data_IF_023749465627
#
_entry.id   IF_023749465627
#
_cell.length_a   1.000
_cell.length_b   1.000
_cell.length_c   1.000
_cell.angle_alpha   90.00
_cell.angle_beta   90.00
_cell.angle_gamma   90.00
#
_symmetry.space_group_name_H-M   'P 1'
#
loop_
_entity.id
_entity.type
_entity.pdbx_description
1 polymer ?
#
# COMPACT_ATOMS: atom_id res chain seq x y z
N UNK A 1 -105.56 21.91 46.87
CA UNK A 1 -105.50 21.35 45.15
C UNK A 1 -104.74 20.90 45.60
N UNK A 2 -104.23 19.60 45.57
CA UNK A 2 -103.82 18.83 43.88
C UNK A 2 -102.50 19.57 43.33
N UNK A 3 -101.28 18.87 43.65
CA UNK A 3 -100.45 18.37 42.51
C UNK A 3 -100.46 18.94 41.13
N UNK A 4 -98.90 18.80 41.51
CA UNK A 4 -97.73 18.42 40.38
C UNK A 4 -96.52 18.14 40.61
N UNK A 5 -95.79 16.89 40.73
CA UNK A 5 -95.46 16.21 40.13
C UNK A 5 -94.36 16.27 39.34
N UNK A 6 -93.31 16.00 40.20
CA UNK A 6 -91.68 15.22 39.82
C UNK A 6 -91.22 15.42 38.63
N UNK A 7 -90.05 15.65 38.21
CA UNK A 7 -89.35 15.13 37.22
C UNK A 7 -87.97 15.97 37.42
N UNK A 8 -87.08 15.38 36.98
CA UNK A 8 -85.32 15.98 37.23
C UNK A 8 -84.97 16.41 38.51
N UNK A 9 -84.39 14.50 39.18
CA UNK A 9 -83.42 14.18 40.10
C UNK A 9 -82.62 13.94 39.16
N UNK A 10 -81.27 13.62 39.21
CA UNK A 10 -80.12 12.44 38.62
C UNK A 10 -79.32 13.15 37.88
N UNK A 11 -78.86 14.23 37.75
CA UNK A 11 -77.57 14.72 36.85
C UNK A 11 -76.34 14.63 36.97
N UNK A 12 -75.84 12.99 37.43
CA UNK A 12 -74.75 12.42 37.60
C UNK A 12 -73.63 13.50 37.97
N UNK A 13 -72.99 14.00 38.90
CA UNK A 13 -71.39 14.25 39.46
C UNK A 13 -70.91 13.24 38.99
N UNK A 14 -70.72 13.01 37.64
CA UNK A 14 -69.67 11.80 36.86
C UNK A 14 -68.54 12.40 35.80
N UNK A 15 -68.34 13.48 35.55
CA UNK A 15 -67.24 13.79 34.50
C UNK A 15 -65.79 14.66 34.80
N UNK A 16 -65.27 14.14 35.69
CA UNK A 16 -64.33 14.87 36.22
C UNK A 16 -63.03 13.56 37.08
N UNK A 17 -63.41 12.61 36.39
CA UNK A 17 -62.66 11.88 36.65
C UNK A 17 -60.99 11.87 35.77
N UNK A 18 -60.88 12.68 35.46
CA UNK A 18 -59.08 13.24 35.17
C UNK A 18 -58.67 12.25 34.94
N UNK A 19 -58.92 11.50 33.82
CA UNK A 19 -57.65 10.93 32.87
C UNK A 19 -56.28 11.04 32.29
N UNK A 20 -55.26 10.76 33.62
CA UNK A 20 -54.26 10.92 33.45
C UNK A 20 -53.57 9.66 33.19
N UNK A 21 -54.25 9.84 31.54
CA UNK A 21 -53.31 9.00 30.43
C UNK A 21 -51.37 9.61 30.60
N UNK A 22 -51.01 8.63 31.49
CA UNK A 22 -49.43 8.71 31.59
C UNK A 22 -48.62 8.05 30.17
N UNK A 23 -48.55 9.04 29.13
CA UNK A 23 -47.75 8.20 27.85
C UNK A 23 -46.89 7.35 28.18
N UNK A 24 -46.85 6.09 27.75
CA UNK A 24 -45.57 5.55 28.01
C UNK A 24 -44.44 5.76 27.56
N UNK A 25 -43.73 5.53 28.64
CA UNK A 25 -42.13 6.39 28.38
C UNK A 25 -41.61 6.56 26.83
N UNK A 26 -40.96 6.99 26.13
CA UNK A 26 -40.56 6.99 24.78
C UNK A 26 -39.56 5.14 25.10
N UNK A 27 -40.25 4.32 23.99
CA UNK A 27 -39.19 3.55 23.61
C UNK A 27 -37.78 3.98 23.81
N UNK A 28 -36.99 2.62 24.92
CA UNK A 28 -35.34 3.63 24.73
C UNK A 28 -34.75 3.25 23.52
N UNK A 29 -34.05 4.24 23.07
CA UNK A 29 -33.55 4.20 21.78
C UNK A 29 -32.86 2.66 21.50
N UNK A 30 -32.87 2.66 19.99
CA UNK A 30 -32.43 1.82 19.63
C UNK A 30 -30.51 1.76 19.85
N UNK A 31 -30.04 0.70 19.89
CA UNK A 31 -28.28 0.43 20.25
C UNK A 31 -27.49 1.44 19.24
N UNK A 32 -26.75 2.05 19.10
CA UNK A 32 -26.08 2.33 18.10
C UNK A 32 -25.46 1.68 17.05
N UNK A 33 -25.96 1.22 16.13
CA UNK A 33 -25.79 0.08 14.73
C UNK A 33 -24.18 0.61 14.55
N UNK A 34 -23.17 -0.38 14.62
CA UNK A 34 -21.74 -0.29 14.04
C UNK A 34 -21.11 0.33 15.12
N UNK A 35 -19.79 0.16 14.88
CA UNK A 35 -18.68 0.34 15.60
C UNK A 35 -18.72 1.82 16.05
N UNK A 36 -18.23 1.93 17.37
CA UNK A 36 -18.64 3.14 18.48
C UNK A 36 -17.39 3.44 19.01
N UNK A 37 -15.67 3.49 19.07
CA UNK A 37 -14.70 3.57 19.27
C UNK A 37 -14.06 3.01 18.22
N UNK A 38 -12.70 4.05 18.22
CA UNK A 38 -11.09 3.61 17.61
C UNK A 38 -10.91 2.72 17.61
N UNK A 39 -10.96 1.62 19.36
CA UNK A 39 -10.52 0.15 19.03
C UNK A 39 -11.18 -0.87 17.86
N UNK A 40 -12.72 -0.20 18.16
CA UNK A 40 -13.56 -1.49 17.43
C UNK A 40 -13.52 -1.28 16.23
N UNK A 41 -12.57 0.02 15.47
CA UNK A 41 -12.62 0.39 14.03
C UNK A 41 -11.30 -0.44 13.42
N UNK A 42 -10.49 -0.04 14.71
CA UNK A 42 -9.00 -1.11 14.32
C UNK A 42 -9.12 -2.01 14.48
N UNK A 43 -9.81 -3.18 14.86
CA UNK A 43 -10.01 -4.58 15.13
C UNK A 43 -10.75 -5.01 13.53
N UNK A 44 -11.62 -4.40 13.32
CA UNK A 44 -12.01 -4.74 11.46
C UNK A 44 -10.72 -4.22 10.37
N UNK A 45 -10.35 -3.29 11.08
CA UNK A 45 -9.31 -2.84 9.66
C UNK A 45 -7.72 -3.51 9.58
N UNK A 46 -6.97 -3.78 10.57
CA UNK A 46 -6.16 -4.12 10.60
C UNK A 46 -5.90 -5.52 10.66
N UNK A 47 -6.79 -6.41 10.20
CA UNK A 47 -6.80 -7.92 9.71
C UNK A 47 -6.75 -7.42 8.08
N UNK A 48 -7.08 -6.37 7.80
CA UNK A 48 -6.89 -5.95 6.27
C UNK A 48 -5.72 -6.29 5.42
N UNK A 49 -4.49 -5.49 6.92
CA UNK A 49 -3.67 -5.57 5.76
C UNK A 49 -2.35 -6.69 7.03
N UNK A 50 -2.84 -7.65 7.12
CA UNK A 50 -1.97 -8.35 7.70
C UNK A 50 -1.45 -9.59 6.20
N UNK A 51 -1.76 -10.18 5.39
CA UNK A 51 -1.12 -10.32 4.66
C UNK A 51 0.07 -9.52 4.02
N UNK A 52 -0.21 -8.14 3.90
CA UNK A 52 1.32 -7.29 4.22
C UNK A 52 1.85 -7.62 4.81
N UNK A 53 2.06 -7.72 6.26
CA UNK A 53 2.73 -8.20 7.18
C UNK A 53 3.16 -9.26 6.98
N UNK A 54 2.85 -10.12 7.04
CA UNK A 54 3.22 -11.62 6.39
C UNK A 54 4.22 -11.61 4.81
N UNK A 55 3.82 -10.95 4.61
CA UNK A 55 4.81 -10.86 3.29
C UNK A 55 5.84 -9.84 3.44
N UNK A 56 6.17 -8.61 4.06
CA UNK A 56 7.02 -8.46 4.73
C UNK A 56 8.13 -9.54 5.76
N UNK A 57 7.45 -10.08 6.48
CA UNK A 57 8.23 -10.90 7.57
C UNK A 57 8.78 -11.89 6.80
N UNK A 58 8.09 -12.63 5.97
CA UNK A 58 8.03 -13.82 5.21
C UNK A 58 8.84 -13.93 3.98
N UNK A 59 9.14 -12.62 3.83
CA UNK A 59 9.83 -12.32 2.02
C UNK A 59 8.72 -12.48 0.66
N UNK A 60 7.77 -12.86 0.88
CA UNK A 60 6.94 -13.92 -0.27
C UNK A 60 6.65 -12.54 -0.81
N UNK A 61 5.99 -12.78 -2.26
CA UNK A 61 5.35 -11.89 -3.00
C UNK A 61 3.86 -12.01 -2.73
N UNK A 62 3.27 -10.77 -2.81
CA UNK A 62 1.59 -10.71 -2.80
C UNK A 62 1.35 -10.78 -4.37
N UNK A 63 0.16 -11.51 -4.35
CA UNK A 63 -0.49 -11.83 -5.35
C UNK A 63 -1.07 -10.64 -6.26
N UNK A 64 -1.46 -10.55 -7.43
CA UNK A 64 -2.25 -9.59 -7.99
C UNK A 64 -3.80 -8.98 -7.55
N UNK A 65 -4.23 -10.39 -7.32
CA UNK A 65 -5.96 -10.35 -6.93
C UNK A 65 -5.44 -10.22 -5.33
N UNK A 66 -4.93 -10.88 -4.50
CA UNK A 66 -4.85 -9.91 -3.25
C UNK A 66 -4.54 -8.60 -2.80
N UNK A 67 -3.44 -7.94 -3.82
CA UNK A 67 -2.95 -6.92 -3.77
C UNK A 67 -4.38 -5.94 -4.28
N UNK A 68 -4.74 -6.66 -5.17
CA UNK A 68 -6.55 -5.65 -5.29
C UNK A 68 -7.43 -5.97 -4.04
N UNK A 69 -7.74 -7.23 -3.57
CA UNK A 69 -8.72 -7.27 -2.30
C UNK A 69 -8.35 -6.09 -1.48
N UNK A 70 -6.68 -6.18 -0.64
CA UNK A 70 -6.42 -5.42 0.37
C UNK A 70 -6.60 -3.92 -0.41
N UNK A 71 -6.27 -3.49 -1.24
CA UNK A 71 -6.93 -2.18 -1.73
C UNK A 71 -8.50 -1.51 -2.02
N UNK A 72 -9.14 -2.69 -2.06
CA UNK A 72 -10.79 -2.83 -2.13
C UNK A 72 -11.24 -2.27 -0.65
N UNK A 73 -10.59 -3.46 0.26
CA UNK A 73 -11.16 -3.80 1.61
C UNK A 73 -10.90 -2.12 2.47
N UNK A 74 -9.52 -1.58 2.31
CA UNK A 74 -8.73 -0.43 2.32
C UNK A 74 -9.87 0.99 2.34
N UNK A 75 -10.20 1.04 1.12
CA UNK A 75 -11.23 2.24 0.57
C UNK A 75 -12.39 1.75 1.04
N UNK A 76 -13.33 0.49 1.38
CA UNK A 76 -14.48 0.07 2.13
C UNK A 76 -14.16 0.82 3.24
N UNK A 77 -13.11 0.34 3.86
CA UNK A 77 -12.96 0.90 5.29
C UNK A 77 -12.86 2.50 5.60
N UNK A 78 -12.58 3.32 4.53
CA UNK A 78 -12.17 4.72 4.33
C UNK A 78 -13.71 5.35 4.38
N UNK A 79 -14.82 4.98 3.39
CA UNK A 79 -16.09 4.92 2.93
C UNK A 79 -16.65 4.81 4.45
N UNK A 80 -16.62 3.69 5.18
CA UNK A 80 -17.15 3.45 5.64
C UNK A 80 -17.24 3.83 7.50
N UNK A 81 -15.75 4.67 7.45
CA UNK A 81 -15.67 4.82 8.83
C UNK A 81 -15.04 6.37 9.22
N UNK A 82 -14.55 6.70 7.80
CA UNK A 82 -13.85 8.22 7.81
C UNK A 82 -14.69 9.58 7.93
N UNK A 83 -15.67 9.40 7.53
CA UNK A 83 -16.44 10.37 8.03
C UNK A 83 -16.57 10.54 9.60
N UNK A 84 -16.07 9.45 10.56
CA UNK A 84 -15.92 9.72 12.08
C UNK A 84 -15.00 10.34 12.70
N UNK A 85 -14.77 10.62 13.78
CA UNK A 85 -13.80 11.46 14.38
C UNK A 85 -13.04 9.72 14.58
N UNK A 86 -13.45 9.13 15.69
CA UNK A 86 -12.76 7.74 16.32
C UNK A 86 -12.30 7.10 14.76
N UNK A 87 -13.16 6.86 13.58
CA UNK A 87 -12.71 6.42 12.68
C UNK A 87 -11.64 6.98 11.68
N UNK A 88 -11.31 7.83 11.73
CA UNK A 88 -10.13 8.92 11.14
C UNK A 88 -9.16 8.38 12.20
N UNK A 89 -9.54 8.39 13.23
CA UNK A 89 -8.48 8.01 14.50
C UNK A 89 -7.45 6.75 14.10
N UNK A 90 -8.43 5.54 14.28
CA UNK A 90 -7.92 4.41 13.14
C UNK A 90 -7.40 4.22 12.45
N UNK A 91 -7.89 4.36 11.53
CA UNK A 91 -7.38 5.12 9.88
C UNK A 91 -5.95 5.63 9.51
N UNK A 92 -5.65 6.44 10.23
CA UNK A 92 -4.11 7.12 11.13
C UNK A 92 -3.28 6.13 11.39
N UNK A 93 -3.51 5.51 12.36
CA UNK A 93 -2.67 4.23 12.99
C UNK A 93 -2.66 3.34 12.27
N UNK A 94 -3.86 2.65 11.49
CA UNK A 94 -3.05 1.70 10.28
C UNK A 94 -2.37 2.25 8.94
N UNK A 95 -2.15 3.41 8.79
CA UNK A 95 -1.50 4.16 8.02
C UNK A 95 -0.09 4.38 8.36
N UNK A 96 -0.21 4.39 9.75
CA UNK A 96 1.03 4.49 10.24
C UNK A 96 2.09 2.66 10.54
N UNK A 97 1.16 1.93 10.36
CA UNK A 97 1.17 0.24 10.40
C UNK A 97 1.77 0.30 8.84
N UNK A 98 1.40 0.52 7.82
CA UNK A 98 1.98 0.52 6.56
C UNK A 98 3.03 1.36 6.54
N UNK A 99 3.37 2.43 6.91
CA UNK A 99 4.43 3.51 6.55
C UNK A 99 5.78 2.62 7.21
N UNK A 100 5.64 1.92 8.51
CA UNK A 100 6.32 0.95 8.72
C UNK A 100 7.29 0.06 7.79
N UNK A 101 5.77 -0.95 7.52
CA UNK A 101 5.87 -1.96 6.49
C UNK A 101 6.50 -1.67 5.05
N UNK A 102 5.97 -0.17 4.58
CA UNK A 102 6.94 0.65 3.29
C UNK A 102 8.20 0.50 3.68
N UNK A 103 9.06 1.25 4.55
CA UNK A 103 10.13 1.16 5.39
C UNK A 103 11.08 0.08 4.93
N UNK A 104 10.30 -0.76 6.04
CA UNK A 104 11.08 -2.39 6.25
C UNK A 104 11.26 -3.11 4.68
N UNK A 105 10.32 -2.87 3.91
CA UNK A 105 9.77 -3.64 2.27
C UNK A 105 11.11 -2.87 1.43
N UNK A 106 11.43 -1.65 1.42
CA UNK A 106 12.29 -0.65 0.74
C UNK A 106 13.98 -0.41 2.02
N UNK A 107 13.72 -1.51 2.92
CA UNK A 107 15.09 -1.55 3.34
C UNK A 107 15.54 -2.84 2.84
N UNK A 108 14.74 -3.88 2.63
CA UNK A 108 14.99 -5.19 2.31
C UNK A 108 14.93 -5.06 0.50
N UNK A 109 15.23 -3.99 -0.09
CA UNK A 109 15.31 -4.31 -1.51
C UNK A 109 13.61 -4.59 -2.22
N UNK A 110 13.02 -4.43 -1.93
CA UNK A 110 11.44 -5.95 -2.10
C UNK A 110 11.00 -4.46 -2.71
N UNK A 111 10.94 -3.77 -3.74
CA UNK A 111 10.53 -2.58 -4.50
C UNK A 111 9.34 -2.72 -4.79
N UNK A 112 8.48 -3.49 -4.98
CA UNK A 112 7.35 -3.62 -5.74
C UNK A 112 5.80 -3.87 -4.06
N UNK A 113 6.80 -4.54 -3.44
CA UNK A 113 5.65 -4.40 -1.73
C UNK A 113 5.90 -3.01 -1.16
N UNK A 114 7.11 -2.29 -1.57
CA UNK A 114 7.21 -1.05 -0.90
C UNK A 114 6.56 -0.20 -1.54
N UNK A 115 6.24 -0.12 -2.63
CA UNK A 115 5.33 0.53 -3.86
C UNK A 115 3.67 0.27 -3.35
N UNK A 116 3.48 -0.91 -3.26
CA UNK A 116 2.12 -1.32 -2.73
C UNK A 116 2.02 -0.87 -1.22
N UNK A 117 2.82 -0.62 -0.51
CA UNK A 117 2.57 0.35 0.66
C UNK A 117 2.43 1.54 0.50
N UNK A 118 2.75 2.49 -0.45
CA UNK A 118 3.06 3.63 -0.72
C UNK A 118 0.93 3.40 -1.36
N UNK A 119 0.76 2.61 -1.94
CA UNK A 119 -0.73 2.60 -2.85
C UNK A 119 -1.34 3.07 -1.75
N UNK A 120 -0.95 1.68 -0.47
CA UNK A 120 -2.27 1.26 0.62
C UNK A 120 -2.51 2.54 1.48
N UNK A 121 -1.14 3.09 1.59
CA UNK A 121 -1.14 4.24 2.47
C UNK A 121 -1.72 5.87 1.43
N UNK A 122 -2.01 5.55 0.10
CA UNK A 122 -2.28 6.93 -0.11
C UNK A 122 -4.06 6.55 -0.33
N UNK A 123 -4.12 5.02 -0.17
CA UNK A 123 -5.62 4.98 -0.30
C UNK A 123 -6.40 5.34 0.85
N UNK A 124 -5.96 5.28 2.26
CA UNK A 124 -5.73 5.82 3.39
C UNK A 124 -5.80 7.95 3.44
N UNK A 125 -5.89 8.20 2.05
CA UNK A 125 -6.11 9.81 1.87
C UNK A 125 -5.14 10.63 3.26
N UNK A 126 -3.90 9.50 3.03
CA UNK A 126 -2.51 9.92 3.71
C UNK A 126 -1.26 10.31 2.88
N UNK A 127 -0.45 11.75 3.61
CA UNK A 127 0.78 11.98 2.81
C UNK A 127 1.54 11.72 3.44
N UNK A 128 2.75 11.23 2.80
CA UNK A 128 4.33 10.73 3.46
C UNK A 128 5.21 11.78 2.51
N UNK A 129 5.98 12.31 3.43
CA UNK A 129 6.97 12.83 2.26
C UNK A 129 8.52 11.74 2.62
N UNK A 130 8.20 10.79 3.12
CA UNK A 130 9.49 9.80 3.58
C UNK A 130 8.49 8.71 2.50
N UNK A 131 7.42 8.54 2.47
CA UNK A 131 7.18 7.38 1.35
C UNK A 131 7.08 7.66 -0.27
N UNK A 132 7.01 9.50 -0.24
CA UNK A 132 7.20 9.79 -1.54
C UNK A 132 8.16 9.79 -2.12
N UNK A 133 9.38 9.49 -1.44
CA UNK A 133 11.06 9.36 -1.75
C UNK A 133 10.93 7.74 -1.94
N UNK A 134 10.62 7.05 -1.05
CA UNK A 134 10.60 5.65 -1.03
C UNK A 134 9.83 5.53 -2.80
N UNK A 135 8.82 5.60 -3.43
CA UNK A 135 8.20 5.84 -4.09
C UNK A 135 9.11 5.91 -5.28
N UNK A 136 9.48 7.22 -5.06
CA UNK A 136 10.24 7.72 -6.65
C UNK A 136 11.74 6.74 -6.80
N UNK A 137 12.29 6.27 -5.71
CA UNK A 137 13.35 5.25 -5.71
C UNK A 137 12.98 4.09 -5.82
N UNK A 138 11.68 3.75 -5.31
CA UNK A 138 11.21 2.40 -5.91
C UNK A 138 11.13 1.91 -7.05
N UNK A 139 10.59 3.29 -8.01
CA UNK A 139 9.94 3.11 -9.51
C UNK A 139 11.55 2.80 -10.05
N UNK A 140 12.37 4.12 -9.92
CA UNK A 140 13.71 3.51 -10.58
C UNK A 140 14.15 2.47 -10.40
N UNK A 141 14.70 1.68 -9.04
CA UNK A 141 14.93 0.37 -8.96
C UNK A 141 14.42 -0.69 -9.77
N UNK A 142 13.12 -0.19 -10.13
CA UNK A 142 12.32 -1.66 -10.91
C UNK A 142 12.72 -1.33 -12.17
N UNK A 143 12.78 -0.23 -12.63
CA UNK A 143 13.43 0.32 -13.72
C UNK A 143 14.73 -0.69 -14.26
N UNK A 144 15.63 -0.15 -13.41
CA UNK A 144 16.96 -1.27 -13.18
C UNK A 144 16.84 -2.46 -14.19
N UNK A 145 17.93 -2.25 -15.09
CA UNK A 145 17.98 -3.57 -16.03
C UNK A 145 18.54 -4.79 -15.76
N UNK A 146 18.66 -6.11 -15.60
CA UNK A 146 19.43 -6.62 -15.02
C UNK A 146 20.63 -7.29 -16.12
N UNK A 147 21.71 -7.31 -15.80
CA UNK A 147 22.93 -7.23 -16.71
C UNK A 147 23.78 -8.91 -16.80
N UNK A 148 23.79 -9.20 -17.71
CA UNK A 148 24.70 -10.42 -17.53
C UNK A 148 26.05 -10.44 -18.50
N UNK A 149 27.29 -10.48 -18.43
CA UNK A 149 27.85 -10.34 -18.60
C UNK A 149 28.64 -11.63 -19.50
N UNK A 150 28.66 -11.49 -20.94
CA UNK A 150 28.84 -13.03 -21.85
C UNK A 150 30.22 -13.44 -22.18
N UNK A 151 30.96 -12.09 -22.39
CA UNK A 151 32.28 -11.94 -22.45
C UNK A 151 32.99 -10.91 -22.90
N UNK A 152 34.16 -11.39 -23.50
CA UNK A 152 35.36 -9.57 -23.74
C UNK A 152 36.13 -10.04 -25.13
N UNK A 153 36.37 -8.96 -26.14
CA UNK A 153 37.09 -8.85 -26.68
C UNK A 153 38.16 -7.75 -26.71
N UNK A 154 39.16 -8.01 -26.58
CA UNK A 154 40.54 -6.97 -26.87
C UNK A 154 40.62 -6.62 -28.27
N UNK A 155 40.70 -5.90 -29.10
CA UNK A 155 41.26 -5.38 -30.20
C UNK A 155 42.80 -5.53 -30.39
N UNK A 156 43.22 -6.47 -30.56
CA UNK A 156 44.51 -6.42 -31.27
C UNK A 156 45.30 -5.04 -31.82
N UNK A 157 44.87 -4.17 -32.19
CA UNK A 157 45.61 -3.78 -33.10
C UNK A 157 45.59 -1.60 -31.79
N UNK A 158 44.51 -1.68 -31.26
CA UNK A 158 44.17 -0.12 -30.53
C UNK A 158 44.17 -0.89 -29.39
N UNK A 159 43.82 -1.91 -28.14
CA UNK A 159 44.20 -2.59 -27.42
C UNK A 159 42.58 -2.16 -26.49
N UNK A 160 41.85 -1.62 -27.35
CA UNK A 160 40.25 -1.23 -27.02
C UNK A 160 39.81 -3.07 -26.67
N UNK A 161 39.01 -2.79 -25.29
CA UNK A 161 38.44 -3.79 -24.85
C UNK A 161 37.02 -3.72 -24.49
N UNK A 162 36.22 -4.93 -25.28
CA UNK A 162 34.67 -4.55 -25.93
C UNK A 162 34.16 -5.90 -24.98
N UNK A 163 33.07 -5.19 -24.29
CA UNK A 163 32.35 -5.81 -23.38
C UNK A 163 30.60 -6.60 -23.88
N UNK A 164 31.01 -7.50 -23.99
CA UNK A 164 29.49 -8.08 -24.50
C UNK A 164 28.61 -8.64 -23.52
N UNK A 165 27.10 -8.43 -23.70
CA UNK A 165 26.57 -8.48 -22.18
C UNK A 165 24.93 -8.79 -22.88
N UNK A 166 23.89 -9.43 -21.72
CA UNK A 166 22.72 -9.55 -21.88
C UNK A 166 22.12 -8.62 -21.47
N UNK A 167 21.10 -7.50 -21.75
CA UNK A 167 20.64 -6.61 -21.05
C UNK A 167 18.83 -7.28 -21.00
N UNK A 168 18.43 -7.52 -19.68
CA UNK A 168 17.31 -8.12 -19.68
C UNK A 168 16.38 -7.34 -18.69
N UNK A 169 15.64 -6.71 -19.22
CA UNK A 169 14.19 -5.76 -19.01
C UNK A 169 13.56 -6.52 -17.87
N UNK A 170 13.47 -6.30 -16.26
CA UNK A 170 12.55 -6.89 -15.42
C UNK A 170 11.40 -7.01 -15.49
N UNK A 171 10.69 -6.11 -16.18
CA UNK A 171 9.39 -6.25 -16.10
C UNK A 171 9.03 -7.37 -17.59
N UNK A 172 9.34 -6.74 -18.59
CA UNK A 172 9.06 -7.57 -19.33
C UNK A 172 9.99 -9.14 -19.79
N UNK A 173 11.19 -9.32 -19.51
CA UNK A 173 11.85 -10.23 -19.59
C UNK A 173 12.54 -9.88 -21.21
N UNK A 174 12.23 -9.15 -21.46
CA UNK A 174 12.95 -8.93 -23.17
C UNK A 174 14.66 -8.76 -22.70
N UNK A 175 15.25 -9.76 -23.43
CA UNK A 175 16.79 -9.71 -23.65
C UNK A 175 17.48 -9.19 -24.67
N UNK A 176 18.24 -8.17 -24.29
CA UNK A 176 18.81 -7.16 -25.61
C UNK A 176 20.35 -7.61 -25.73
N UNK A 177 21.32 -7.97 -26.31
CA UNK A 177 22.30 -7.99 -26.71
C UNK A 177 22.71 -6.49 -26.53
N UNK A 178 23.73 -6.46 -26.32
CA UNK A 178 24.64 -5.21 -26.31
C UNK A 178 26.12 -5.58 -25.79
N UNK A 179 27.08 -5.00 -27.05
CA UNK A 179 28.51 -4.38 -27.08
C UNK A 179 28.63 -3.27 -26.54
N UNK A 180 29.41 -3.22 -25.18
CA UNK A 180 29.79 -1.75 -24.69
C UNK A 180 31.34 -1.33 -24.33
N UNK A 181 31.96 -0.78 -24.53
CA UNK A 181 33.30 0.11 -23.78
C UNK A 181 33.11 0.66 -22.97
N UNK A 182 34.38 1.08 -21.76
CA UNK A 182 34.65 1.92 -20.73
C UNK A 182 34.57 3.30 -21.04
N UNK A 183 33.15 3.88 -20.23
CA UNK A 183 32.72 5.30 -20.51
C UNK A 183 31.27 4.95 -21.48
N UNK A 184 30.62 4.23 -22.01
CA UNK A 184 30.30 4.28 -23.02
C UNK A 184 28.22 4.01 -21.94
N UNK A 185 27.57 4.78 -22.53
CA UNK A 185 25.80 4.47 -21.86
C UNK A 185 24.95 3.80 -23.22
N UNK A 186 24.04 3.22 -22.36
CA UNK A 186 23.29 2.29 -22.96
C UNK A 186 22.17 1.77 -21.85
N UNK A 187 20.97 1.88 -22.25
CA UNK A 187 19.79 1.08 -21.88
C UNK A 187 19.74 1.54 -20.17
N UNK A 188 19.93 2.62 -19.86
CA UNK A 188 20.34 3.73 -18.55
C UNK A 188 21.39 3.22 -17.68
N UNK A 189 22.09 2.99 -17.90
CA UNK A 189 23.59 2.16 -17.51
C UNK A 189 24.75 2.72 -18.29
N UNK A 190 25.74 3.29 -17.33
CA UNK A 190 27.18 3.76 -17.52
C UNK A 190 28.46 2.47 -17.80
N UNK A 191 28.66 1.83 -18.40
CA UNK A 191 29.67 0.68 -18.27
C UNK A 191 31.16 1.74 -17.63
N UNK A 192 31.37 1.37 -15.94
CA UNK A 192 32.67 2.63 -15.59
C UNK A 192 34.13 1.58 -15.91
N UNK A 193 33.94 0.22 -15.95
CA UNK A 193 35.44 -0.10 -15.47
C UNK A 193 35.50 -1.88 -15.39
N UNK A 194 36.45 -2.67 -16.50
CA UNK A 194 36.60 -3.99 -16.41
C UNK A 194 37.60 -3.96 -14.78
N UNK A 195 37.33 -4.91 -13.99
CA UNK A 195 37.75 -4.98 -12.41
C UNK A 195 38.31 -6.22 -13.08
N UNK A 196 39.37 -6.76 -12.24
CA UNK A 196 39.89 -8.09 -11.15
C UNK A 196 40.55 -8.85 -12.71
N UNK A 197 41.26 -8.80 -14.16
CA UNK A 197 41.10 -9.09 -15.14
C UNK A 197 40.37 -10.21 -15.47
N UNK A 198 38.89 -9.48 -16.33
CA UNK A 198 38.11 -9.76 -17.36
C UNK A 198 37.08 -10.59 -16.31
N UNK A 199 37.14 -10.17 -14.89
CA UNK A 199 36.39 -11.23 -13.83
C UNK A 199 34.73 -10.72 -13.52
N UNK A 200 35.02 -9.33 -13.90
CA UNK A 200 33.99 -8.34 -13.16
C UNK A 200 33.36 -6.69 -14.04
N UNK A 201 32.63 -6.77 -14.04
CA UNK A 201 32.29 -5.29 -15.14
C UNK A 201 31.40 -4.29 -13.95
N UNK A 202 31.94 -3.37 -13.80
CA UNK A 202 31.62 -2.19 -12.73
C UNK A 202 30.56 -1.23 -13.61
N UNK A 203 29.42 -1.05 -13.22
CA UNK A 203 28.32 0.10 -13.89
C UNK A 203 27.61 1.08 -12.76
N UNK A 204 27.20 2.11 -13.60
CA UNK A 204 26.62 3.30 -12.71
C UNK A 204 25.26 3.15 -13.71
N UNK A 205 24.28 2.89 -12.51
CA UNK A 205 22.82 3.38 -12.74
C UNK A 205 22.20 4.52 -13.14
N UNK A 206 22.14 4.89 -14.19
CA UNK A 206 22.40 6.40 -14.71
C UNK A 206 20.78 7.03 -13.82
N UNK A 207 19.68 6.93 -13.96
CA UNK A 207 18.85 7.08 -12.94
C UNK A 207 18.90 7.26 -11.52
N UNK A 208 19.70 6.58 -10.82
CA UNK A 208 20.37 6.76 -9.63
C UNK A 208 21.72 7.61 -9.21
N UNK A 209 22.12 8.57 -9.50
CA UNK A 209 23.38 8.90 -9.55
C UNK A 209 24.02 8.44 -8.37
N UNK A 210 25.12 7.78 -8.58
CA UNK A 210 26.45 7.33 -7.89
C UNK A 210 25.88 6.11 -7.41
N UNK A 211 24.60 5.41 -7.55
CA UNK A 211 24.50 3.88 -7.57
C UNK A 211 25.35 3.26 -8.32
N UNK A 212 26.41 2.73 -8.10
CA UNK A 212 27.57 1.56 -8.80
C UNK A 212 27.13 0.37 -8.13
N UNK A 213 27.43 -0.82 -9.25
CA UNK A 213 27.01 -1.92 -9.32
C UNK A 213 28.27 -2.67 -9.91
N UNK A 214 28.71 -4.38 -8.93
CA UNK A 214 29.58 -4.69 -10.02
C UNK A 214 28.59 -6.35 -10.52
N UNK A 215 28.75 -6.38 -11.71
CA UNK A 215 28.27 -7.72 -12.40
C UNK A 215 29.35 -8.53 -12.59
N UNK A 216 29.57 -9.96 -12.60
CA UNK A 216 30.50 -11.20 -12.32
C UNK A 216 30.42 -11.64 -13.99
N UNK A 217 31.18 -11.64 -14.22
CA UNK A 217 31.23 -12.72 -15.58
C UNK A 217 31.18 -13.95 -15.51
N UNK A 218 29.92 -14.45 -15.63
CA UNK A 218 29.84 -16.25 -16.16
C UNK A 218 29.75 -16.51 -17.38
N UNK A 219 30.66 -17.56 -17.71
CA UNK A 219 30.74 -17.87 -19.21
C UNK A 219 29.74 -18.83 -19.48
N UNK A 220 28.77 -19.48 -18.44
CA UNK A 220 27.79 -21.01 -18.75
C UNK A 220 26.57 -20.50 -17.73
N UNK A 221 25.85 -19.37 -17.18
CA UNK A 221 25.23 -19.40 -16.59
C UNK A 221 23.87 -19.24 -17.60
N UNK A 222 22.87 -19.85 -18.11
CA UNK A 222 21.61 -19.89 -19.05
C UNK A 222 20.96 -18.43 -18.74
#
# INVERSE_FOLDING_TARGET
MRVLRNLLALSVLAAMAASCKVEPPPPPPPPPTGPQTKEEVLAMVRPIIAPIRASVDTGTFLGIQESATILQNLRQAVMEHGGKDFGREALREVGYDIAELGKEASADERWKLALFCVDAFDTLSMESALLSRISDRAEKMLEQPTVRVRGFLEDGVDKTLYVFMDIVDRRTGEVKKVQAREGEEFNGLRMLKVLGRNKQVRFEYIKIPGLIFDVDFEPNNP
#
